data_IF_710536594208
#
_entry.id   IF_710536594208
#
_cell.length_a   1.000
_cell.length_b   1.000
_cell.length_c   1.000
_cell.angle_alpha   90.00
_cell.angle_beta   90.00
_cell.angle_gamma   90.00
#
_symmetry.space_group_name_H-M   'P 1'
#
loop_
_entity.id
_entity.type
_entity.pdbx_description
1 polymer ?
#
# COMPACT_ATOMS: atom_id res chain seq x y z
N UNK A 1 10.25 4.70 -12.40
CA UNK A 1 10.84 3.42 -12.20
C UNK A 1 11.45 2.83 -13.97
N UNK A 2 11.86 2.00 -13.83
CA UNK A 2 12.72 1.19 -15.36
C UNK A 2 11.65 0.19 -16.17
N UNK A 3 11.88 0.16 -17.69
CA UNK A 3 11.02 -0.92 -18.31
C UNK A 3 12.31 -1.65 -18.56
N UNK A 4 12.69 -2.95 -18.66
CA UNK A 4 13.44 -3.95 -19.16
C UNK A 4 12.99 -5.16 -20.18
N UNK A 5 13.18 -5.09 -21.42
CA UNK A 5 13.12 -6.58 -22.33
C UNK A 5 14.56 -7.13 -23.04
N UNK A 6 13.83 -8.10 -23.33
CA UNK A 6 14.93 -9.12 -24.22
C UNK A 6 14.92 -8.62 -25.64
N UNK A 7 13.28 -7.81 -26.00
CA UNK A 7 13.22 -7.98 -27.50
C UNK A 7 13.58 -5.98 -27.45
N UNK A 8 14.71 -5.84 -28.46
CA UNK A 8 15.12 -4.66 -28.71
C UNK A 8 14.12 -3.74 -29.40
N UNK A 9 13.39 -4.41 -30.29
CA UNK A 9 12.38 -3.88 -31.40
C UNK A 9 11.24 -2.78 -30.41
N UNK A 10 10.57 -3.55 -28.97
CA UNK A 10 9.91 -2.99 -27.77
C UNK A 10 10.31 -1.97 -27.27
N UNK A 11 12.26 -2.27 -26.95
CA UNK A 11 12.64 -0.59 -26.02
C UNK A 11 12.89 -0.18 -27.16
N UNK A 12 12.85 0.24 -28.14
CA UNK A 12 12.76 1.11 -29.59
C UNK A 12 11.38 1.79 -29.25
N UNK A 13 10.82 1.22 -29.46
CA UNK A 13 8.99 1.73 -29.62
C UNK A 13 8.58 2.28 -28.10
N UNK A 14 8.78 1.88 -27.45
CA UNK A 14 8.50 2.59 -26.31
C UNK A 14 9.44 4.07 -25.81
N UNK A 15 10.96 4.11 -26.52
CA UNK A 15 11.51 5.13 -26.55
C UNK A 15 10.96 6.00 -27.41
N UNK A 16 10.61 6.03 -28.24
CA UNK A 16 10.16 6.84 -29.53
C UNK A 16 8.68 7.12 -28.70
N UNK A 17 7.74 6.44 -28.20
CA UNK A 17 6.66 6.69 -27.69
C UNK A 17 6.96 7.96 -25.67
N UNK A 18 8.23 7.75 -25.75
CA UNK A 18 8.70 8.62 -24.45
C UNK A 18 8.92 10.01 -25.11
N UNK A 19 9.24 10.37 -26.13
CA UNK A 19 9.36 11.90 -26.53
C UNK A 19 7.73 12.59 -26.97
N UNK A 20 6.75 11.95 -26.88
CA UNK A 20 5.37 12.58 -27.06
C UNK A 20 5.07 12.52 -25.75
N UNK A 21 5.62 11.85 -24.66
CA UNK A 21 5.02 12.27 -22.84
C UNK A 21 6.01 12.51 -22.34
N UNK A 22 7.01 12.16 -22.05
CA UNK A 22 8.21 12.41 -20.69
C UNK A 22 9.70 13.09 -21.34
N UNK A 23 9.83 12.42 -22.77
CA UNK A 23 10.94 13.02 -23.29
C UNK A 23 12.36 12.04 -22.57
N UNK A 24 12.66 12.78 -21.26
CA UNK A 24 13.50 11.88 -20.24
C UNK A 24 13.35 12.45 -18.84
N UNK A 25 13.91 11.40 -17.77
CA UNK A 25 13.62 11.91 -16.60
C UNK A 25 14.82 13.29 -16.31
N UNK A 26 14.14 14.04 -15.42
CA UNK A 26 15.17 15.02 -14.52
C UNK A 26 16.44 14.63 -14.54
N UNK A 27 17.52 15.04 -15.14
CA UNK A 27 18.87 14.96 -14.26
C UNK A 27 19.69 14.34 -13.00
N UNK A 28 18.51 15.73 -12.02
CA UNK A 28 18.77 15.50 -10.09
C UNK A 28 18.17 14.79 -10.05
N UNK A 29 16.94 14.27 -10.22
CA UNK A 29 16.56 12.78 -9.82
C UNK A 29 17.68 11.73 -10.49
N UNK A 30 17.67 11.54 -11.33
CA UNK A 30 18.64 10.74 -11.92
C UNK A 30 20.15 10.37 -11.02
N UNK A 31 20.44 11.42 -10.70
CA UNK A 31 21.44 11.70 -9.63
C UNK A 31 21.18 10.87 -8.43
N UNK A 32 19.71 11.12 -8.06
CA UNK A 32 19.27 10.52 -6.60
C UNK A 32 18.67 9.08 -6.64
N UNK A 33 18.37 8.25 -7.55
CA UNK A 33 17.93 7.21 -8.19
C UNK A 33 19.26 6.17 -8.05
N UNK A 34 20.44 6.73 -8.87
CA UNK A 34 21.79 5.80 -9.00
C UNK A 34 22.15 6.19 -6.99
N UNK A 35 22.09 6.99 -6.67
CA UNK A 35 22.44 6.75 -5.07
C UNK A 35 22.02 5.99 -4.57
N UNK A 36 20.45 5.65 -4.59
CA UNK A 36 19.49 5.42 -4.10
C UNK A 36 19.90 3.55 -4.45
N UNK A 37 20.01 3.67 -5.62
CA UNK A 37 20.23 2.12 -6.08
C UNK A 37 21.39 1.46 -6.40
N UNK A 38 22.08 2.25 -5.95
CA UNK A 38 23.49 1.71 -4.85
C UNK A 38 24.15 1.32 -3.46
N UNK A 39 22.49 1.69 -2.83
CA UNK A 39 22.19 1.01 -1.26
C UNK A 39 20.72 0.55 -1.25
N UNK A 40 20.67 -0.05 -2.98
CA UNK A 40 19.49 -0.61 -2.92
C UNK A 40 19.16 -1.87 -1.72
N UNK A 41 19.95 -2.82 -1.28
CA UNK A 41 19.52 -3.80 -0.47
C UNK A 41 19.50 -3.16 1.26
N UNK A 42 20.37 -2.30 1.27
CA UNK A 42 20.13 -1.59 2.62
C UNK A 42 18.74 -0.87 2.59
N UNK A 43 18.30 0.11 1.84
CA UNK A 43 17.26 0.57 1.53
C UNK A 43 16.22 -0.36 1.98
N UNK A 44 16.12 -0.96 1.09
CA UNK A 44 14.83 -2.16 0.90
C UNK A 44 14.80 -2.90 1.92
N UNK A 45 15.31 -3.49 2.51
CA UNK A 45 15.97 -3.87 4.17
C UNK A 45 15.18 -3.34 5.52
N UNK A 46 15.81 -2.00 5.04
CA UNK A 46 15.08 -0.96 6.21
C UNK A 46 13.32 -1.22 5.41
N UNK A 47 13.01 -1.24 4.75
CA UNK A 47 11.41 -0.74 4.37
C UNK A 47 10.99 -2.29 5.21
N UNK A 48 11.61 -3.65 4.31
CA UNK A 48 11.09 -4.83 4.89
C UNK A 48 10.94 -4.89 6.69
N UNK A 49 11.84 -4.38 6.75
CA UNK A 49 12.21 -4.51 8.66
C UNK A 49 10.92 -3.85 8.87
N UNK A 50 10.28 -2.54 8.73
CA UNK A 50 9.04 -1.66 9.15
C UNK A 50 7.76 -2.31 8.48
N UNK A 51 7.90 -2.99 7.41
CA UNK A 51 6.69 -4.21 6.70
C UNK A 51 6.58 -5.21 7.79
N UNK A 52 7.28 -5.90 8.40
CA UNK A 52 7.53 -7.09 8.96
C UNK A 52 7.13 -6.63 10.19
N UNK A 53 7.52 -5.67 10.89
CA UNK A 53 6.72 -5.66 12.17
C UNK A 53 6.04 -4.80 12.10
N UNK A 54 4.96 -4.55 11.37
CA UNK A 54 3.70 -3.78 11.15
C UNK A 54 2.88 -5.55 10.56
N UNK A 55 3.32 -5.97 9.90
CA UNK A 55 2.70 -7.32 9.71
C UNK A 55 2.03 -8.44 10.84
N UNK A 56 3.13 -8.11 11.84
CA UNK A 56 2.55 -8.97 13.53
C UNK A 56 1.13 -8.65 14.05
N UNK A 57 1.90 -6.91 14.23
CA UNK A 57 0.50 -6.54 15.00
C UNK A 57 -1.16 -6.22 14.05
N UNK A 58 -0.60 -6.10 12.91
CA UNK A 58 -1.87 -6.13 12.10
C UNK A 58 -2.31 -7.61 12.36
N UNK A 59 -2.08 -8.27 11.87
CA UNK A 59 -2.54 -9.78 11.74
C UNK A 59 -3.18 -10.43 13.04
N UNK A 60 -2.57 -10.16 14.72
CA UNK A 60 -3.26 -10.10 15.78
C UNK A 60 -4.55 -9.05 15.62
N UNK A 61 -4.32 -7.86 15.54
CA UNK A 61 -5.49 -7.23 15.08
C UNK A 61 -6.56 -7.73 14.92
N UNK A 62 -6.42 -8.08 13.43
CA UNK A 62 -7.48 -8.37 13.00
C UNK A 62 -8.08 -10.44 12.98
N UNK A 63 -7.57 -10.48 13.50
CA UNK A 63 -7.68 -12.01 14.13
C UNK A 63 -8.18 -11.68 15.29
N UNK A 64 -8.15 -11.10 16.04
CA UNK A 64 -8.37 -10.83 17.65
C UNK A 64 -10.17 -10.26 17.44
N UNK A 65 -10.46 -9.65 15.93
CA UNK A 65 -11.24 -9.11 15.81
C UNK A 65 -12.30 -9.77 14.50
N UNK A 66 -12.31 -11.33 14.27
CA UNK A 66 -12.73 -12.31 13.54
C UNK A 66 -14.39 -12.02 13.05
N UNK A 67 -14.94 -11.51 14.03
CA UNK A 67 -16.48 -11.55 14.29
C UNK A 67 -16.49 -10.20 13.04
N UNK A 68 -15.86 -9.01 13.02
CA UNK A 68 -16.07 -8.17 12.32
C UNK A 68 -14.91 -8.07 10.79
N UNK A 69 -14.34 -8.83 10.91
CA UNK A 69 -13.18 -8.66 9.53
C UNK A 69 -12.63 -10.02 9.07
N UNK A 70 -12.78 -10.70 7.88
CA UNK A 70 -11.71 -11.51 7.62
C UNK A 70 -10.27 -11.16 7.06
N UNK A 71 -9.41 -12.12 7.39
CA UNK A 71 -7.88 -11.41 7.46
C UNK A 71 -7.54 -12.40 6.57
N UNK A 72 -6.76 -11.60 5.38
CA UNK A 72 -6.18 -12.05 4.26
C UNK A 72 -4.26 -12.16 4.42
N UNK A 73 -3.54 -13.39 5.04
CA UNK A 73 -1.95 -12.79 4.88
C UNK A 73 -1.39 -12.22 3.73
N UNK A 74 -1.25 -11.37 3.51
CA UNK A 74 -0.25 -10.67 2.38
C UNK A 74 0.97 -11.78 2.22
N UNK A 75 0.95 -11.94 1.14
CA UNK A 75 2.48 -12.99 0.18
C UNK A 75 3.71 -11.92 -0.07
N UNK A 76 3.09 -10.41 -0.16
CA UNK A 76 4.73 -10.07 -0.41
C UNK A 76 4.08 -8.66 -0.31
N UNK A 77 4.61 -7.64 -0.57
CA UNK A 77 4.29 -5.73 -0.30
C UNK A 77 3.71 -5.47 0.85
N UNK A 78 3.39 -4.08 1.35
CA UNK A 78 3.67 -3.20 2.22
C UNK A 78 1.75 -3.10 2.38
N UNK A 79 1.05 -3.73 2.08
CA UNK A 79 -0.48 -3.38 1.97
C UNK A 79 -0.72 -4.87 2.36
N UNK A 80 -2.09 -4.91 2.98
CA UNK A 80 -3.09 -5.68 3.06
C UNK A 80 -4.59 -5.27 3.06
N UNK A 81 -5.27 -6.37 2.71
CA UNK A 81 -6.71 -6.09 2.38
C UNK A 81 -7.89 -6.78 2.49
N UNK A 82 -8.35 -7.06 3.63
CA UNK A 82 -8.87 -7.06 5.04
C UNK A 82 -10.33 -7.04 4.36
N UNK A 83 -11.37 -8.07 4.98
CA UNK A 83 -12.90 -7.38 4.60
C UNK A 83 -13.28 -7.46 5.48
N UNK A 84 -14.62 -6.43 5.55
CA UNK A 84 -15.65 -5.94 6.94
C UNK A 84 -16.85 -7.11 6.45
N UNK A 85 -16.92 -7.34 6.79
CA UNK A 85 -17.90 -8.10 7.74
C UNK A 85 -19.03 -7.42 8.29
N UNK A 86 -20.42 -8.30 7.84
CA UNK A 86 -21.57 -7.41 8.27
C UNK A 86 -22.22 -7.34 7.81
N UNK A 87 -22.99 -5.42 7.84
CA UNK A 87 -24.15 -4.81 6.84
C UNK A 87 -23.38 -3.56 6.62
N UNK A 88 -22.52 -3.28 7.41
CA UNK A 88 -21.86 -1.89 6.84
C UNK A 88 -21.28 -1.83 5.59
N UNK A 89 -21.79 -0.81 4.58
CA UNK A 89 -20.56 -0.85 3.45
C UNK A 89 -19.03 -0.43 3.90
N UNK A 90 -18.30 -0.81 2.72
CA UNK A 90 -16.88 -0.27 3.45
C UNK A 90 -17.03 0.99 3.10
N UNK A 91 -17.59 1.32 1.71
CA UNK A 91 -17.55 3.31 1.55
C UNK A 91 -17.70 3.66 2.60
N UNK A 92 -19.01 3.28 3.58
CA UNK A 92 -19.34 4.40 4.82
C UNK A 92 -18.60 4.09 5.70
N UNK A 93 -18.06 2.72 5.98
CA UNK A 93 -16.57 2.80 7.04
C UNK A 93 -15.25 3.72 6.65
N UNK A 94 -14.89 3.62 5.51
CA UNK A 94 -13.98 4.41 5.15
C UNK A 94 -13.90 5.66 5.16
N UNK A 95 -15.19 6.19 4.68
CA UNK A 95 -15.65 7.86 4.96
C UNK A 95 -15.71 8.50 6.80
N UNK A 96 -16.29 7.33 7.58
CA UNK A 96 -16.58 7.10 8.59
C UNK A 96 -14.97 7.87 9.44
N UNK A 97 -14.25 6.47 8.50
CA UNK A 97 -13.05 6.56 9.42
C UNK A 97 -12.06 8.01 9.15
N UNK A 98 -12.26 8.30 7.98
CA UNK A 98 -11.37 9.48 7.70
C UNK A 98 -12.02 10.87 8.48
N UNK A 99 -13.06 11.06 8.39
CA UNK A 99 -14.21 12.13 9.10
C UNK A 99 -13.99 12.35 10.16
N UNK A 100 -14.15 11.09 11.29
CA UNK A 100 -14.37 11.38 12.80
C UNK A 100 -12.91 10.78 13.63
N UNK A 101 -12.15 10.22 12.84
CA UNK A 101 -10.72 9.52 12.87
C UNK A 101 -9.67 10.27 12.35
N UNK A 102 -9.88 10.86 11.60
CA UNK A 102 -8.48 11.15 10.68
C UNK A 102 -7.59 10.29 10.26
N UNK A 103 -8.42 9.16 9.23
CA UNK A 103 -7.74 7.76 9.50
C UNK A 103 -7.62 7.35 8.10
N UNK A 104 -7.00 7.36 7.00
CA UNK A 104 -7.04 7.25 5.39
C UNK A 104 -6.91 6.27 5.22
N UNK A 105 -7.76 5.29 5.35
CA UNK A 105 -7.67 4.17 4.56
C UNK A 105 -8.71 4.04 2.96
N UNK A 106 -8.42 2.57 2.35
CA UNK A 106 -8.95 3.27 0.77
C UNK A 106 -10.14 1.82 0.58
N UNK A 107 -11.41 2.09 0.10
CA UNK A 107 -12.39 1.36 -0.19
C UNK A 107 -12.03 0.52 -1.55
N UNK A 108 -12.44 -0.68 -1.87
CA UNK A 108 -12.37 -1.61 -2.32
C UNK A 108 -13.00 -1.10 -3.99
N UNK A 109 -13.75 -0.54 -4.07
CA UNK A 109 -14.30 -0.03 -5.39
C UNK A 109 -13.21 1.18 -5.99
N UNK A 110 -12.06 1.40 -5.53
CA UNK A 110 -11.06 2.16 -6.04
C UNK A 110 -10.09 1.37 -6.99
N UNK A 111 -10.33 -0.21 -6.57
CA UNK A 111 -9.44 -0.68 -7.25
C UNK A 111 -10.65 -1.84 -8.23
N UNK A 112 -11.72 -0.92 -8.85
CA UNK A 112 -12.74 -1.89 -9.25
C UNK A 112 -13.68 -3.17 -8.78
N UNK A 113 -13.33 -3.38 -7.87
CA UNK A 113 -14.47 -4.57 -7.10
C UNK A 113 -15.49 -4.11 -6.15
N UNK A 114 -15.89 -4.83 -5.51
CA UNK A 114 -17.35 -4.68 -4.31
C UNK A 114 -17.02 -5.73 -4.21
N UNK A 115 -16.12 -6.21 -3.23
CA UNK A 115 -16.30 -7.51 -1.92
C UNK A 115 -16.12 -7.14 -1.15
N UNK A 116 -16.86 -5.64 -0.22
CA UNK A 116 -16.52 -4.99 0.65
C UNK A 116 -15.25 -5.11 1.65
N UNK A 117 -14.02 -4.78 0.81
CA UNK A 117 -12.79 -4.89 1.12
C UNK A 117 -12.24 -3.55 1.71
N UNK A 118 -11.28 -2.89 2.22
CA UNK A 118 -9.90 -2.33 2.04
C UNK A 118 -8.76 -2.15 2.32
N UNK A 119 -8.05 -1.34 1.57
CA UNK A 119 -6.80 -1.36 1.42
C UNK A 119 -6.18 -0.61 3.11
N UNK A 120 -5.07 -1.49 3.33
CA UNK A 120 -4.37 -1.02 4.81
C UNK A 120 -3.18 -1.11 3.91
N UNK A 121 -2.38 0.48 4.58
CA UNK A 121 -1.27 0.17 3.76
C UNK A 121 0.06 0.18 5.31
N UNK A 122 0.84 -0.96 5.20
CA UNK A 122 2.15 -0.86 6.64
C UNK A 122 3.25 -0.45 6.34
N UNK A 123 3.17 0.47 5.38
CA UNK A 123 4.90 0.61 5.41
C UNK A 123 5.64 1.87 5.99
N UNK A 124 4.60 2.33 6.96
CA UNK A 124 5.35 3.32 7.71
C UNK A 124 5.79 3.12 8.99
N UNK A 125 6.62 3.90 9.74
CA UNK A 125 7.29 3.65 11.13
C UNK A 125 6.31 4.06 12.44
N UNK A 126 4.88 4.89 11.83
CA UNK A 126 4.06 5.66 12.90
C UNK A 126 2.45 4.86 12.59
N UNK A 127 2.55 3.09 11.98
CA UNK A 127 1.77 1.92 11.70
C UNK A 127 1.13 2.10 13.08
N UNK A 128 1.53 1.53 14.15
CA UNK A 128 0.88 1.17 15.26
C UNK A 128 -0.02 2.23 15.90
N UNK A 129 0.31 3.67 15.57
CA UNK A 129 -0.51 4.83 16.25
C UNK A 129 -1.70 4.89 15.41
N UNK A 130 -1.15 4.88 13.83
CA UNK A 130 -2.71 4.29 13.14
C UNK A 130 -3.60 2.91 13.57
N UNK A 131 -3.08 1.95 14.04
CA UNK A 131 -3.78 0.82 13.96
C UNK A 131 -4.58 0.86 15.25
N UNK A 132 -3.97 1.69 16.69
CA UNK A 132 -4.88 1.96 17.64
C UNK A 132 -5.85 2.60 17.46
N UNK A 133 -5.94 3.74 16.39
CA UNK A 133 -7.01 5.03 15.85
C UNK A 133 -7.89 4.15 15.33
N UNK A 134 -7.67 2.64 14.57
CA UNK A 134 -8.68 2.01 13.73
C UNK A 134 -9.53 1.10 15.28
N UNK A 135 -8.82 0.76 16.26
CA UNK A 135 -9.18 0.17 17.33
C UNK A 135 -10.17 0.98 17.96
N UNK A 136 -9.47 2.37 18.29
CA UNK A 136 -10.76 3.01 19.48
C UNK A 136 -11.85 3.31 17.87
N UNK A 137 -12.19 3.05 16.80
CA UNK A 137 -13.34 3.53 15.63
C UNK A 137 -13.75 2.52 16.01
N UNK A 138 -13.14 1.40 16.39
CA UNK A 138 -14.58 0.57 16.15
C UNK A 138 -15.26 0.24 17.64
N UNK A 139 -14.47 0.64 19.14
CA UNK A 139 -15.32 0.30 19.92
C UNK A 139 -15.97 1.71 20.33
N UNK A 140 -16.80 2.49 19.74
CA UNK A 140 -17.49 4.05 19.72
C UNK A 140 -18.52 3.79 18.75
#
# INVERSE_FOLDING_TARGET
GWITSRDPWFIDRVASLKDYTTICSSAPSEILAIAALRKGDELAGRCRSIVVQNLDSTRKFFLDRADRFEWFEPQGGSTAFPRLLGTQTVKDFCENAVTERSLMILPDFVFDVDWNHFRLGMGRKNFPEALAVLGNFLEG
#
